data_IF_416071189898
#
_entry.id   IF_416071189898
#
_cell.length_a   1.000
_cell.length_b   1.000
_cell.length_c   1.000
_cell.angle_alpha   90.00
_cell.angle_beta   90.00
_cell.angle_gamma   90.00
#
_symmetry.space_group_name_H-M   'P 1'
#
loop_
_entity.id
_entity.type
_entity.pdbx_description
1 polymer ?
#
# COMPACT_ATOMS: atom_id res chain seq x y z
N UNK A 1 14.24 -11.77 5.82
CA UNK A 1 14.58 -11.73 3.86
C UNK A 1 15.08 -10.36 4.00
N UNK A 2 16.49 -10.30 3.40
CA UNK A 2 16.86 -9.09 2.75
C UNK A 2 16.13 -8.47 1.39
N UNK A 3 15.05 -7.65 1.52
CA UNK A 3 14.51 -6.83 0.60
C UNK A 3 15.63 -5.84 -0.35
N UNK A 4 16.04 -6.21 -1.24
CA UNK A 4 16.89 -5.28 -2.12
C UNK A 4 15.75 -4.31 -2.86
N UNK A 5 16.51 -3.25 -3.41
CA UNK A 5 15.82 -2.13 -3.71
C UNK A 5 15.54 -2.31 -5.51
N UNK A 6 15.09 -2.28 -6.46
CA UNK A 6 15.68 -2.08 -8.07
C UNK A 6 17.19 -1.79 -8.40
N UNK A 7 17.52 -0.75 -7.56
CA UNK A 7 18.43 -0.07 -8.12
C UNK A 7 20.07 0.13 -7.52
N UNK A 8 19.68 -1.23 -6.75
CA UNK A 8 20.78 -1.84 -5.91
C UNK A 8 21.29 -3.03 -6.89
N UNK A 9 20.72 -3.54 -8.07
CA UNK A 9 20.82 -4.26 -9.26
C UNK A 9 21.96 -3.76 -10.38
N UNK A 10 23.16 -3.92 -9.31
CA UNK A 10 24.40 -4.03 -10.76
C UNK A 10 24.25 -4.99 -11.36
N UNK A 11 23.67 -6.18 -10.98
CA UNK A 11 23.93 -7.33 -11.55
C UNK A 11 22.30 -8.09 -11.97
N UNK A 12 21.80 -7.87 -12.64
CA UNK A 12 20.56 -8.50 -12.94
C UNK A 12 20.28 -10.58 -13.02
N UNK A 13 21.65 -10.75 -13.12
CA UNK A 13 21.25 -12.22 -13.24
C UNK A 13 21.19 -12.87 -11.78
N UNK A 14 21.46 -11.89 -10.85
CA UNK A 14 21.56 -12.29 -9.15
C UNK A 14 19.84 -12.66 -8.86
N UNK A 15 19.03 -11.85 -9.65
CA UNK A 15 17.34 -11.29 -8.46
C UNK A 15 17.00 -12.74 -9.48
N UNK A 16 16.96 -13.14 -10.72
CA UNK A 16 16.69 -13.95 -11.38
C UNK A 16 16.72 -15.56 -10.70
N UNK A 17 18.12 -15.66 -10.44
CA UNK A 17 18.68 -16.63 -9.58
C UNK A 17 17.97 -16.70 -8.53
N UNK A 18 17.31 -16.20 -7.89
CA UNK A 18 16.86 -16.54 -6.55
C UNK A 18 14.78 -16.92 -6.81
N UNK A 19 14.63 -17.67 -7.06
CA UNK A 19 13.18 -18.16 -6.93
C UNK A 19 12.47 -17.74 -5.66
N UNK A 20 11.26 -17.02 -6.17
CA UNK A 20 11.13 -16.37 -5.25
C UNK A 20 11.47 -14.88 -4.85
N UNK A 21 12.33 -14.58 -5.13
CA UNK A 21 12.74 -12.93 -4.80
C UNK A 21 11.56 -11.41 -5.06
N UNK A 22 11.48 -11.26 -4.14
CA UNK A 22 10.60 -9.81 -4.37
C UNK A 22 11.68 -8.77 -4.21
N UNK A 23 11.26 -7.37 -4.39
CA UNK A 23 11.96 -6.55 -4.59
C UNK A 23 10.70 -4.88 -4.58
N UNK A 24 10.84 -4.30 -4.02
CA UNK A 24 10.09 -2.34 -4.02
C UNK A 24 10.27 -1.76 -4.98
N UNK A 25 10.18 -0.87 -5.44
CA UNK A 25 10.03 0.35 -6.46
C UNK A 25 9.19 1.30 -6.18
N UNK A 26 9.52 2.57 -6.91
CA UNK A 26 9.12 3.88 -6.94
C UNK A 26 7.83 3.47 -8.60
N UNK A 27 6.50 3.46 -7.94
CA UNK A 27 5.89 3.48 -9.30
C UNK A 27 5.64 5.02 -9.87
N UNK A 28 5.32 5.10 -11.77
CA UNK A 28 5.36 6.55 -12.21
C UNK A 28 3.88 6.81 -11.67
N UNK A 29 2.98 5.77 -11.81
CA UNK A 29 1.78 6.47 -10.87
C UNK A 29 1.28 5.51 -9.90
N UNK A 30 0.41 5.95 -8.38
CA UNK A 30 -0.13 5.19 -7.77
C UNK A 30 -0.88 5.71 -7.56
N UNK A 31 -2.33 4.87 -7.54
CA UNK A 31 -3.91 5.72 -6.79
C UNK A 31 -4.16 4.71 -5.85
N UNK A 32 -4.34 5.20 -5.24
CA UNK A 32 -5.96 4.57 -3.91
C UNK A 32 -7.11 5.23 -3.90
N UNK A 33 -8.29 4.35 -3.11
CA UNK A 33 -9.48 5.40 -2.82
C UNK A 33 -9.71 5.43 -1.44
N UNK A 34 -9.41 6.73 -0.84
CA UNK A 34 -9.63 7.08 0.73
C UNK A 34 -10.89 6.85 1.49
N UNK A 35 -10.82 6.87 2.31
CA UNK A 35 -12.39 6.46 3.06
C UNK A 35 -12.51 6.98 4.47
N UNK A 36 -11.26 6.68 5.19
CA UNK A 36 -11.26 7.34 6.25
C UNK A 36 -9.55 7.47 6.41
N UNK A 37 -9.01 8.43 7.67
CA UNK A 37 -8.30 8.80 7.68
C UNK A 37 -7.88 9.28 9.14
N UNK A 38 -6.99 9.23 10.23
CA UNK A 38 -6.99 10.22 11.45
C UNK A 38 -5.74 9.78 12.32
N UNK A 39 -5.38 10.04 13.21
CA UNK A 39 -4.54 9.68 14.50
C UNK A 39 -5.33 8.69 15.87
N UNK A 40 -4.81 8.16 16.67
CA UNK A 40 -5.19 7.13 17.34
C UNK A 40 -4.28 7.66 18.77
N UNK A 41 -5.04 7.45 19.79
CA UNK A 41 -4.19 7.70 21.22
C UNK A 41 -3.66 6.31 21.61
N UNK A 42 -4.32 4.88 20.95
CA UNK A 42 -4.11 3.84 21.13
C UNK A 42 -4.63 3.19 20.36
N UNK A 43 -4.02 1.47 20.11
CA UNK A 43 -3.93 0.87 18.74
C UNK A 43 -5.48 0.42 18.43
N UNK A 44 -5.87 0.94 17.40
CA UNK A 44 -7.43 0.62 17.20
C UNK A 44 -7.33 -0.65 16.25
N UNK A 45 -6.89 -2.04 16.60
CA UNK A 45 -6.69 -2.86 15.55
C UNK A 45 -7.83 -3.75 16.20
N UNK A 46 -8.16 -4.37 14.73
CA UNK A 46 -9.35 -5.34 15.15
C UNK A 46 -8.39 -6.58 16.18
N UNK A 47 -9.49 -7.07 17.01
CA UNK A 47 -8.74 -7.81 18.10
C UNK A 47 -8.58 -9.41 17.64
N UNK A 48 -9.59 -9.64 16.45
CA UNK A 48 -9.94 -11.26 15.98
C UNK A 48 -10.62 -10.91 14.57
N UNK A 49 -10.55 -12.05 13.98
CA UNK A 49 -11.35 -12.09 13.17
C UNK A 49 -13.15 -12.16 13.28
N UNK A 50 -13.35 -11.30 12.81
CA UNK A 50 -14.61 -10.87 12.46
C UNK A 50 -15.01 -10.11 13.48
N UNK A 51 -13.42 -8.98 14.27
CA UNK A 51 -14.06 -7.91 14.54
C UNK A 51 -13.55 -6.52 13.79
N UNK A 52 -14.50 -5.67 14.48
CA UNK A 52 -14.35 -4.46 13.65
C UNK A 52 -12.96 -3.75 14.60
N UNK A 53 -12.14 -2.81 13.71
CA UNK A 53 -11.60 -1.79 14.34
C UNK A 53 -12.21 -1.05 15.67
N UNK A 54 -11.26 -0.89 17.09
CA UNK A 54 -11.82 -0.28 18.05
C UNK A 54 -11.34 1.47 17.67
N UNK A 55 -12.22 2.56 16.91
CA UNK A 55 -11.81 3.67 16.53
C UNK A 55 -12.26 4.54 17.69
N UNK A 56 -12.88 4.05 18.93
CA UNK A 56 -12.93 4.94 20.24
C UNK A 56 -11.48 5.84 20.94
N UNK A 57 -10.64 5.80 20.12
CA UNK A 57 -9.35 6.54 20.81
C UNK A 57 -8.88 7.32 19.38
N UNK A 58 -9.60 7.14 18.23
CA UNK A 58 -9.17 7.71 17.32
C UNK A 58 -10.06 9.52 16.78
N UNK A 59 -8.98 10.19 16.09
CA UNK A 59 -9.55 11.40 15.73
C UNK A 59 -9.35 11.71 14.55
N UNK A 60 -10.28 11.40 13.60
CA UNK A 60 -10.23 10.96 11.93
C UNK A 60 -10.31 13.08 11.46
N UNK A 61 -8.90 13.06 10.94
CA UNK A 61 -8.77 14.21 9.99
C UNK A 61 -9.42 14.19 8.24
N UNK A 62 -9.41 12.97 8.09
CA UNK A 62 -10.44 13.04 6.90
C UNK A 62 -11.54 11.84 7.12
N UNK A 63 -13.06 12.01 6.61
CA UNK A 63 -14.08 10.98 6.69
C UNK A 63 -14.78 11.22 5.50
N UNK A 64 -15.10 9.98 4.72
CA UNK A 64 -15.51 10.12 3.58
C UNK A 64 -16.39 8.64 3.40
N UNK A 65 -17.25 8.24 4.36
CA UNK A 65 -17.45 6.74 3.95
C UNK A 65 -19.13 6.63 3.60
N UNK A 66 -19.46 7.37 2.68
CA UNK A 66 -20.12 7.21 1.65
C UNK A 66 -20.44 5.98 0.40
N UNK A 67 -19.51 4.88 1.29
CA UNK A 67 -19.12 3.55 0.12
C UNK A 67 -18.43 3.91 -0.94
N UNK A 68 -18.19 5.15 -1.58
CA UNK A 68 -17.64 5.77 -2.76
C UNK A 68 -15.80 5.74 -2.66
N UNK A 69 -15.84 6.66 -1.28
CA UNK A 69 -14.99 7.24 -1.13
C UNK A 69 -13.81 8.25 -2.16
N UNK A 70 -13.18 8.43 -1.73
CA UNK A 70 -12.08 9.62 -2.51
C UNK A 70 -10.88 9.04 -2.98
N UNK A 71 -11.01 9.27 -4.51
CA UNK A 71 -9.42 8.95 -4.97
C UNK A 71 -8.75 9.56 -4.96
N UNK A 72 -7.14 9.27 -4.13
CA UNK A 72 -5.80 10.06 -4.73
C UNK A 72 -5.28 9.17 -5.74
N UNK A 73 -4.59 9.79 -5.99
CA UNK A 73 -3.51 9.98 -7.12
C UNK A 73 -2.17 10.07 -6.94
N UNK A 74 -1.29 9.73 -7.18
CA UNK A 74 0.40 10.06 -6.11
C UNK A 74 1.41 10.14 -7.92
N UNK A 75 1.57 10.85 -8.48
CA UNK A 75 2.50 10.98 -9.20
C UNK A 75 3.83 10.41 -8.65
N UNK A 76 5.18 10.09 -8.94
CA UNK A 76 6.35 9.71 -8.30
C UNK A 76 6.39 11.01 -7.60
N UNK A 77 6.10 11.37 -6.42
CA UNK A 77 6.29 11.92 -5.06
C UNK A 77 5.27 13.52 -5.07
N UNK A 78 4.07 12.81 -5.87
CA UNK A 78 3.55 14.10 -5.41
C UNK A 78 2.60 14.10 -4.63
N UNK A 79 2.29 15.67 -4.24
CA UNK A 79 1.34 15.74 -2.96
C UNK A 79 -0.38 15.57 -3.60
N UNK A 80 -1.08 14.91 -2.83
CA UNK A 80 -2.52 15.05 -2.84
C UNK A 80 -3.43 16.06 -1.77
N UNK A 81 -3.94 16.82 -2.38
CA UNK A 81 -5.22 17.47 -1.55
C UNK A 81 -6.36 16.78 -1.50
N UNK A 82 -6.64 16.20 -0.56
CA UNK A 82 -8.01 15.87 -0.09
C UNK A 82 -9.61 16.78 -0.17
N UNK A 83 -10.73 16.34 -0.39
CA UNK A 83 -11.88 17.65 -0.36
C UNK A 83 -11.70 18.10 1.21
N UNK A 84 -11.55 19.69 1.59
CA UNK A 84 -11.71 20.06 2.34
C UNK A 84 -13.34 19.66 3.45
N UNK A 85 -14.03 20.18 2.48
CA UNK A 85 -15.85 19.03 2.94
C UNK A 85 -15.36 17.86 3.60
N UNK A 86 -14.95 17.25 3.57
CA UNK A 86 -14.45 15.74 4.48
C UNK A 86 -12.91 16.09 5.41
N UNK A 87 -12.52 17.06 5.16
CA UNK A 87 -11.74 17.03 6.26
C UNK A 87 -11.65 17.54 7.46
N UNK A 88 -11.07 18.03 8.59
CA UNK A 88 -11.08 18.48 9.93
C UNK A 88 -10.09 18.00 10.32
N UNK A 89 -9.73 19.39 11.30
CA UNK A 89 -7.95 19.30 12.68
C UNK A 89 -8.38 17.88 13.55
N UNK A 90 -7.79 17.12 13.46
CA UNK A 90 -7.62 16.57 15.24
C UNK A 90 -7.94 17.16 16.05
N UNK A 91 -8.52 16.33 17.25
CA UNK A 91 -8.64 16.92 18.82
C UNK A 91 -7.19 16.96 18.76
N UNK A 92 -6.88 18.24 19.94
CA UNK A 92 -6.20 18.21 20.92
C UNK A 92 -5.65 17.29 21.64
N UNK A 93 -4.55 16.17 21.50
CA UNK A 93 -3.77 15.39 21.87
C UNK A 93 -2.75 14.90 21.48
N UNK A 94 -2.01 13.73 21.87
CA UNK A 94 -0.82 13.07 21.67
C UNK A 94 -1.40 11.50 21.25
N UNK A 95 -0.74 11.95 19.56
CA UNK A 95 -1.05 10.38 18.74
C UNK A 95 -0.34 9.33 18.65
N UNK A 96 -0.38 8.44 18.88
CA UNK A 96 0.96 7.19 18.94
C UNK A 96 1.07 6.25 17.54
N UNK A 97 -0.66 6.23 17.13
CA UNK A 97 -0.89 5.83 15.61
C UNK A 97 -1.49 6.79 14.78
N UNK A 98 -1.04 6.22 13.15
CA UNK A 98 -1.86 6.70 12.12
C UNK A 98 -2.88 5.54 12.15
N UNK A 99 -4.04 6.05 11.25
CA UNK A 99 -5.02 5.05 11.34
C UNK A 99 -5.48 5.36 9.63
N UNK A 100 -5.43 4.25 8.84
CA UNK A 100 -6.28 4.60 7.05
C UNK A 100 -6.68 3.70 6.79
N UNK A 101 -8.63 3.80 6.21
CA UNK A 101 -8.80 2.82 5.43
C UNK A 101 -9.49 3.31 4.23
N UNK A 102 -9.00 2.05 3.67
CA UNK A 102 -8.71 2.38 1.62
C UNK A 102 -9.81 1.08 1.00
N UNK A 103 -10.10 1.68 -0.08
CA UNK A 103 -10.44 0.49 -0.81
C UNK A 103 -9.08 -0.90 -1.30
N UNK A 104 -9.51 -1.48 -1.30
CA UNK A 104 -8.72 -2.83 -1.72
C UNK A 104 -7.71 -3.05 -3.16
N UNK A 105 -8.11 -2.24 -3.95
CA UNK A 105 -7.78 -1.95 -5.17
C UNK A 105 -6.77 -0.96 -5.42
N UNK A 106 -5.66 -1.07 -6.05
CA UNK A 106 -4.82 -0.10 -6.19
C UNK A 106 -4.94 0.27 -7.67
N UNK A 107 -4.64 1.58 -7.92
CA UNK A 107 -4.22 1.93 -9.33
C UNK A 107 -2.70 2.06 -9.38
N UNK A 108 -1.67 0.91 -10.29
CA UNK A 108 -0.44 1.29 -10.18
C UNK A 108 0.15 1.45 -11.71
N UNK A 109 0.85 2.25 -12.12
CA UNK A 109 1.83 1.92 -13.40
C UNK A 109 3.28 1.87 -12.60
N UNK A 110 3.85 1.07 -13.32
CA UNK A 110 4.97 0.86 -13.26
C UNK A 110 5.96 0.13 -13.82
N UNK A 111 7.28 0.07 -14.25
CA UNK A 111 8.19 -0.41 -14.87
C UNK A 111 9.27 -1.43 -14.12
N UNK A 112 9.93 -2.25 -14.73
CA UNK A 112 10.78 -3.15 -14.11
C UNK A 112 12.17 -3.82 -15.29
N UNK A 113 13.04 -3.08 -15.12
CA UNK A 113 13.89 -3.70 -15.97
C UNK A 113 15.29 -2.53 -16.33
N UNK A 114 16.16 -3.47 -17.91
CA UNK A 114 16.28 -4.28 -18.07
C UNK A 114 16.63 -5.50 -17.34
N UNK A 115 16.19 -6.61 -17.92
CA UNK A 115 16.53 -7.86 -16.76
C UNK A 115 17.22 -8.92 -17.94
N UNK A 116 18.18 -9.89 -17.35
CA UNK A 116 18.45 -10.74 -18.34
C UNK A 116 19.72 -10.07 -19.16
N UNK A 117 20.31 -11.46 -19.63
CA UNK A 117 21.83 -10.87 -20.53
C UNK A 117 21.27 -11.04 -22.13
N UNK A 118 20.67 -11.14 -22.67
CA UNK A 118 20.45 -11.40 -23.87
C UNK A 118 19.36 -10.18 -24.81
N UNK A 119 18.36 -10.17 -24.02
CA UNK A 119 17.44 -9.14 -24.50
C UNK A 119 17.50 -7.72 -24.13
N UNK A 120 17.50 -7.40 -22.67
CA UNK A 120 17.59 -6.55 -21.77
C UNK A 120 15.72 -6.28 -21.97
N UNK A 121 14.65 -7.13 -21.32
CA UNK A 121 13.65 -6.67 -21.53
C UNK A 121 13.27 -6.16 -20.23
N UNK A 122 12.35 -4.95 -20.37
CA UNK A 122 11.70 -4.37 -19.23
C UNK A 122 10.30 -4.95 -19.40
N UNK A 123 10.01 -4.59 -18.68
CA UNK A 123 8.72 -5.48 -18.25
C UNK A 123 6.98 -4.01 -17.62
N UNK A 124 5.87 -4.17 -17.90
CA UNK A 124 5.53 -2.97 -17.59
C UNK A 124 4.22 -3.16 -17.08
N UNK A 125 3.29 -2.57 -16.22
CA UNK A 125 1.86 -2.85 -16.37
C UNK A 125 0.84 -2.46 -17.38
N UNK A 126 0.37 -3.53 -17.95
CA UNK A 126 -0.16 -3.59 -19.47
C UNK A 126 -1.85 -3.27 -19.19
N UNK A 127 -2.43 -3.66 -18.16
CA UNK A 127 -3.81 -3.36 -17.95
C UNK A 127 -4.54 -4.39 -17.54
N UNK A 128 -3.65 -5.64 -17.64
CA UNK A 128 -3.93 -7.29 -18.04
C UNK A 128 -3.96 -7.31 -15.99
N UNK A 129 -4.97 -7.97 -15.62
CA UNK A 129 -5.00 -8.17 -14.20
C UNK A 129 -5.14 -9.98 -14.17
N UNK A 130 -4.56 -11.03 -13.66
CA UNK A 130 -4.54 -12.24 -13.53
C UNK A 130 -5.59 -12.26 -12.19
N UNK A 131 -6.24 -13.48 -11.88
CA UNK A 131 -6.45 -14.01 -10.48
C UNK A 131 -5.16 -13.70 -9.54
N UNK A 132 -5.89 -12.92 -8.55
CA UNK A 132 -4.69 -12.98 -7.46
C UNK A 132 -4.26 -11.73 -7.60
N UNK A 133 -4.54 -10.50 -8.18
CA UNK A 133 -3.93 -9.36 -8.36
C UNK A 133 -2.54 -9.29 -8.89
N UNK A 134 -2.27 -10.59 -9.93
CA UNK A 134 -1.36 -10.52 -10.70
C UNK A 134 -1.08 -10.05 -11.63
N UNK A 135 -0.01 -9.19 -12.02
CA UNK A 135 -0.55 -8.04 -13.61
C UNK A 135 0.53 -8.77 -14.47
N UNK A 136 0.60 -9.35 -15.21
CA UNK A 136 1.60 -10.28 -16.12
C UNK A 136 2.09 -9.57 -17.15
N UNK A 137 3.42 -8.98 -16.81
CA UNK A 137 4.09 -8.39 -18.09
C UNK A 137 4.29 -8.77 -19.24
N UNK A 138 3.66 -8.32 -20.27
CA UNK A 138 4.46 -8.84 -21.32
C UNK A 138 5.60 -8.58 -21.82
N UNK A 139 6.37 -9.96 -22.07
CA UNK A 139 7.72 -10.19 -22.13
C UNK A 139 8.08 -9.39 -23.62
N UNK A 140 7.49 -8.94 -23.98
CA UNK A 140 8.12 -7.77 -25.67
C UNK A 140 8.27 -6.50 -25.29
N UNK A 141 9.81 -6.12 -25.02
CA UNK A 141 10.00 -4.81 -25.11
C UNK A 141 8.81 -3.81 -25.78
N UNK A 142 8.04 -3.13 -25.05
CA UNK A 142 7.16 -2.27 -25.56
C UNK A 142 7.88 -1.55 -26.27
N UNK A 143 7.75 -0.28 -27.29
CA UNK A 143 7.50 0.68 -27.56
C UNK A 143 6.94 1.49 -26.67
N UNK A 144 7.18 2.28 -25.80
CA UNK A 144 6.50 3.24 -24.98
C UNK A 144 5.17 3.64 -25.37
N UNK A 145 4.64 3.57 -26.56
CA UNK A 145 3.07 3.70 -27.10
C UNK A 145 2.11 2.48 -26.94
N UNK A 146 2.70 1.09 -26.41
CA UNK A 146 2.00 0.10 -26.33
C UNK A 146 1.40 -0.49 -25.38
N UNK A 147 1.11 -0.57 -24.74
CA UNK A 147 0.17 -1.10 -23.64
C UNK A 147 1.11 -0.39 -22.25
N UNK A 148 1.71 0.03 -22.05
CA UNK A 148 2.08 0.81 -20.52
C UNK A 148 1.15 1.58 -19.92
N UNK A 149 0.38 1.07 -19.42
CA UNK A 149 -0.64 1.84 -18.76
C UNK A 149 -0.60 1.68 -17.09
N UNK A 150 -1.78 1.75 -16.40
CA UNK A 150 -2.14 2.28 -15.11
C UNK A 150 -3.22 0.38 -15.50
N UNK A 151 -2.78 0.04 -14.44
CA UNK A 151 -3.64 -1.31 -14.19
C UNK A 151 -4.03 -1.22 -12.12
N UNK A 152 -4.99 -1.98 -12.49
CA UNK A 152 -5.54 -2.00 -11.08
C UNK A 152 -5.13 -3.15 -10.32
N UNK A 153 -4.28 -3.41 -9.40
CA UNK A 153 -3.63 -4.23 -8.14
C UNK A 153 -4.79 -4.65 -6.96
N UNK A 154 -5.87 -5.28 -7.34
CA UNK A 154 -6.67 -5.85 -5.95
C UNK A 154 -5.55 -6.49 -5.00
N UNK A 155 -5.81 -5.47 -3.94
CA UNK A 155 -5.29 -6.75 -2.35
C UNK A 155 -6.08 -7.58 -2.14
N UNK A 156 -5.80 -9.21 -2.20
CA UNK A 156 -6.63 -10.08 -1.19
C UNK A 156 -5.96 -10.90 -0.43
N UNK A 157 -4.47 -10.94 -0.60
CA UNK A 157 -4.33 -11.32 0.57
C UNK A 157 -2.85 -10.85 0.69
N UNK A 158 -2.04 -10.78 2.05
CA UNK A 158 -0.43 -11.06 2.29
C UNK A 158 0.31 -12.29 2.43
N UNK A 159 -0.34 -13.14 2.43
CA UNK A 159 0.28 -14.76 2.54
C UNK A 159 0.58 -15.30 1.04
N UNK A 160 1.98 -15.96 1.30
CA UNK A 160 3.04 -16.17 0.52
C UNK A 160 3.35 -17.88 1.36
N UNK A 161 3.32 -19.09 0.60
CA UNK A 161 4.14 -20.13 1.38
C UNK A 161 5.49 -19.83 0.72
N UNK A 162 6.36 -20.70 1.06
CA UNK A 162 7.55 -21.13 1.00
C UNK A 162 7.67 -22.12 0.05
N UNK A 163 7.72 -21.63 -1.44
CA UNK A 163 7.83 -22.87 -2.41
C UNK A 163 6.88 -22.05 -3.49
N UNK A 164 5.89 -20.93 -3.40
CA UNK A 164 5.26 -20.10 -4.06
C UNK A 164 3.80 -20.05 -4.34
N UNK A 165 3.26 -20.65 -3.37
CA UNK A 165 1.75 -21.20 -3.07
C UNK A 165 1.35 -19.47 -2.75
N UNK A 166 0.08 -18.87 -2.73
CA UNK A 166 -0.40 -18.31 -1.93
C UNK A 166 -1.34 -18.84 -0.96
N UNK A 167 -2.10 -17.95 0.03
CA UNK A 167 -2.50 -18.78 1.30
C UNK A 167 -3.69 -16.89 1.39
N UNK A 168 -4.82 -16.82 1.75
CA UNK A 168 -5.17 -16.24 2.61
C UNK A 168 -4.93 -15.96 4.04
N UNK A 169 -3.80 -14.98 4.01
CA UNK A 169 -3.44 -14.11 4.93
C UNK A 169 -3.84 -13.03 5.29
N UNK A 170 -5.16 -12.54 6.58
CA UNK A 170 -5.71 -11.27 5.88
C UNK A 170 -4.99 -10.26 7.13
N UNK A 171 -4.06 -10.32 7.37
CA UNK A 171 -2.80 -9.49 7.98
C UNK A 171 -1.52 -9.47 8.11
N UNK A 172 -0.98 -8.49 7.55
CA UNK A 172 0.45 -8.15 7.21
C UNK A 172 1.34 -6.81 7.97
N UNK A 173 2.72 -7.12 8.19
CA UNK A 173 3.11 -6.12 9.05
C UNK A 173 4.85 -5.84 8.31
N UNK A 174 4.84 -4.25 8.24
CA UNK A 174 5.99 -4.04 7.34
C UNK A 174 6.75 -2.77 8.61
N UNK A 175 8.00 -2.88 8.56
CA UNK A 175 8.71 -1.77 8.71
C UNK A 175 8.66 -0.57 7.99
N UNK A 176 8.33 0.73 8.37
CA UNK A 176 8.71 1.32 7.10
C UNK A 176 9.04 2.76 7.39
N UNK A 177 9.87 3.68 6.68
CA UNK A 177 9.81 5.10 7.76
C UNK A 177 8.84 5.65 8.29
N UNK A 178 9.31 6.14 9.68
CA UNK A 178 8.66 6.77 10.72
C UNK A 178 7.66 5.79 11.40
N UNK A 179 7.84 4.41 11.21
CA UNK A 179 7.12 3.54 12.23
C UNK A 179 7.49 2.11 11.55
N UNK A 180 6.03 1.40 12.21
CA UNK A 180 5.59 -0.05 11.35
C UNK A 180 4.38 -0.19 11.22
N UNK A 181 3.96 -0.06 9.97
CA UNK A 181 2.42 -0.67 9.34
C UNK A 181 2.32 -1.49 9.54
N UNK A 182 0.90 -2.51 9.58
CA UNK A 182 0.21 -3.32 10.23
C UNK A 182 -0.99 -3.08 9.03
N UNK A 183 -1.64 -3.82 8.45
CA UNK A 183 -2.75 -3.86 7.56
C UNK A 183 -3.55 -5.14 7.53
N UNK A 184 -4.61 -4.57 7.53
CA UNK A 184 -5.77 -5.74 7.61
C UNK A 184 -6.52 -5.67 7.02
N UNK A 185 -6.88 -6.87 6.48
CA UNK A 185 -7.81 -7.00 5.31
C UNK A 185 -9.77 -7.26 5.88
N UNK A 186 -10.35 -6.42 5.53
CA UNK A 186 -11.83 -5.71 5.54
C UNK A 186 -12.99 -6.14 4.80
N UNK A 187 -14.16 -6.88 5.38
CA UNK A 187 -15.10 -7.06 4.80
C UNK A 187 -15.69 -6.28 4.62
N UNK A 188 -17.23 -6.47 3.94
CA UNK A 188 -18.14 -4.89 3.96
C UNK A 188 -18.97 -4.41 4.84
N UNK A 189 -18.48 -5.51 6.19
CA UNK A 189 -19.42 -4.98 7.67
C UNK A 189 -18.05 -4.33 8.25
N UNK A 190 -17.02 -3.96 7.70
CA UNK A 190 -15.70 -3.49 8.58
C UNK A 190 -15.22 -4.00 9.39
N UNK A 191 -15.34 -5.75 9.42
CA UNK A 191 -14.53 -6.29 10.02
C UNK A 191 -13.73 -7.31 9.83
N UNK A 192 -12.45 -7.90 10.93
CA UNK A 192 -10.96 -8.31 10.07
C UNK A 192 -11.88 -10.18 9.35
N UNK A 193 -11.07 -9.95 7.94
CA UNK A 193 -11.53 -11.63 7.72
C UNK A 193 -10.51 -12.86 8.01
N UNK A 194 -11.12 -13.27 8.58
CA UNK A 194 -10.01 -14.88 9.18
C UNK A 194 -8.79 -15.26 7.64
N UNK A 195 -8.25 -15.97 8.57
CA UNK A 195 -7.14 -16.58 7.68
C UNK A 195 -7.72 -17.54 7.13
N UNK A 196 -7.47 -18.20 6.07
CA UNK A 196 -7.68 -19.68 5.22
C UNK A 196 -6.45 -20.02 4.77
N UNK A 197 -5.64 -21.01 5.66
CA UNK A 197 -4.53 -21.86 4.64
C UNK A 197 -5.21 -22.63 3.45
N UNK A 198 -6.22 -22.72 3.25
CA UNK A 198 -6.72 -23.59 2.06
C UNK A 198 -7.46 -23.19 1.17
N UNK A 199 -7.49 -21.89 0.96
CA UNK A 199 -7.63 -20.80 0.13
C UNK A 199 -6.55 -20.39 -0.36
N UNK A 200 -6.14 -19.58 -1.97
CA UNK A 200 -5.15 -18.94 -2.35
C UNK A 200 -5.51 -17.21 -2.09
N UNK A 201 -6.47 -17.01 -1.85
CA UNK A 201 -7.28 -15.95 -1.31
C UNK A 201 -8.13 -15.24 -0.52
N UNK A 202 -8.22 -14.80 0.51
CA UNK A 202 -9.32 -14.04 1.17
C UNK A 202 -10.37 -13.73 0.47
N UNK A 203 -11.67 -14.32 0.71
CA UNK A 203 -12.64 -13.61 -0.05
C UNK A 203 -13.58 -12.75 0.91
N UNK A 204 -14.13 -12.01 -0.11
CA UNK A 204 -15.33 -10.94 0.34
C UNK A 204 -14.27 -9.88 1.27
N UNK A 205 -13.26 -9.60 0.69
CA UNK A 205 -12.31 -8.64 0.97
C UNK A 205 -12.96 -7.39 -0.06
N UNK A 206 -13.41 -6.48 1.19
CA UNK A 206 -13.65 -4.76 0.27
C UNK A 206 -12.92 -3.84 0.53
N UNK A 207 -12.18 -3.59 1.97
CA UNK A 207 -11.35 -2.85 2.37
C UNK A 207 -10.21 -3.19 2.75
N UNK A 208 -8.87 -2.14 3.09
CA UNK A 208 -7.85 -2.11 3.48
C UNK A 208 -7.95 -1.13 4.69
N UNK A 209 -7.64 -1.80 5.64
CA UNK A 209 -7.26 -0.96 7.15
C UNK A 209 -5.68 -0.92 7.10
N UNK A 210 -4.64 0.04 7.01
CA UNK A 210 -3.67 0.54 7.63
C UNK A 210 -3.73 0.97 8.90
N UNK A 211 -2.76 0.54 9.87
CA UNK A 211 -2.51 1.04 10.97
C UNK A 211 -0.90 1.45 11.23
N UNK A 212 -0.36 2.44 11.51
CA UNK A 212 1.16 2.63 11.67
C UNK A 212 1.07 3.34 13.34
N UNK A 213 1.95 2.30 13.84
CA UNK A 213 2.63 2.71 14.93
C UNK A 213 3.94 3.57 14.62
N UNK A 214 3.39 4.69 15.02
CA UNK A 214 4.69 5.81 15.33
C UNK A 214 5.71 5.72 15.86
N UNK A 215 7.29 5.96 15.16
CA UNK A 215 8.09 6.32 16.15
C UNK A 215 8.63 7.43 16.90
N UNK A 216 7.51 8.26 16.42
CA UNK A 216 7.55 9.72 17.43
C UNK A 216 6.37 10.29 17.16
N UNK A 217 5.12 10.48 18.25
CA UNK A 217 4.19 10.69 18.60
C UNK A 217 3.34 12.00 17.65
N UNK A 218 2.45 12.41 17.22
CA UNK A 218 2.09 13.37 16.71
C UNK A 218 0.86 14.20 17.97
N UNK A 219 1.97 15.60 18.36
CA UNK A 219 1.43 16.24 18.90
C UNK A 219 0.32 17.46 18.21
N UNK A 220 -0.96 16.88 18.96
CA UNK A 220 -1.88 18.04 18.53
C UNK A 220 -2.25 19.13 19.74
N UNK A 221 -2.15 20.54 19.57
CA UNK A 221 -2.06 21.61 20.39
C UNK A 221 -3.18 22.23 20.27
N UNK A 222 -3.53 23.48 20.68
CA UNK A 222 -4.76 24.22 20.68
C UNK A 222 -4.10 25.62 19.72
N UNK A 223 -2.76 25.53 19.53
CA UNK A 223 -2.31 26.61 18.63
C UNK A 223 -1.81 25.36 16.96
N UNK A 224 -2.03 24.63 17.15
CA UNK A 224 -2.30 23.53 15.74
C UNK A 224 -3.07 24.44 14.81
N UNK A 225 -2.74 25.15 13.90
CA UNK A 225 -3.62 25.34 12.57
C UNK A 225 -3.55 24.35 11.30
N UNK A 226 -2.55 23.47 10.93
CA UNK A 226 -3.12 22.44 10.38
C UNK A 226 -2.04 21.44 10.26
N UNK A 227 -2.89 19.98 10.06
CA UNK A 227 -2.22 18.82 9.80
C UNK A 227 -2.44 18.34 8.54
N UNK A 228 -0.43 18.33 7.66
CA UNK A 228 -0.19 17.85 6.96
C UNK A 228 0.24 16.47 6.71
N UNK A 229 -0.65 15.72 5.98
CA UNK A 229 -0.47 13.73 6.31
C UNK A 229 0.11 13.70 4.68
N UNK A 230 1.54 13.20 3.99
CA UNK A 230 2.19 13.23 3.21
C UNK A 230 2.60 11.71 3.12
N UNK A 231 1.84 10.66 2.14
CA UNK A 231 2.32 9.66 1.68
C UNK A 231 3.16 9.41 0.52
N UNK A 232 4.39 8.44 0.95
CA UNK A 232 5.38 8.33 0.87
C UNK A 232 5.57 6.95 0.25
N UNK A 233 5.59 6.91 -1.35
CA UNK A 233 5.39 5.61 -2.52
C UNK A 233 6.92 5.12 -3.08
N UNK A 234 7.86 6.24 -2.86
CA UNK A 234 8.96 6.28 -3.13
C UNK A 234 10.26 4.90 -2.64
N UNK A 235 10.67 4.29 -3.32
CA UNK A 235 11.30 3.15 -3.11
C UNK A 235 10.22 2.00 -2.75
N UNK A 236 9.37 2.17 -2.18
CA UNK A 236 7.91 0.99 -1.93
C UNK A 236 6.66 0.76 -2.38
N UNK A 237 6.00 1.78 -3.20
CA UNK A 237 4.64 1.88 -4.04
C UNK A 237 5.11 0.34 -4.32
N UNK A 238 5.40 -0.28 -5.08
CA UNK A 238 4.84 -0.78 -5.68
C UNK A 238 6.24 -1.80 -5.41
N UNK A 239 5.47 -3.38 -5.30
CA UNK A 239 5.98 -4.73 -5.20
C UNK A 239 6.16 -5.24 -6.65
N UNK A 240 7.51 -5.74 -7.16
CA UNK A 240 7.82 -6.45 -8.24
C UNK A 240 8.28 -7.55 -7.24
N UNK A 241 7.46 -8.96 -8.10
CA UNK A 241 7.57 -10.15 -8.11
C UNK A 241 8.00 -10.91 -9.54
N UNK A 242 9.43 -11.95 -9.23
CA UNK A 242 9.27 -12.67 -10.60
C UNK A 242 8.97 -14.38 -10.37
N UNK A 243 8.10 -14.44 -10.82
CA UNK A 243 7.51 -15.76 -11.24
C UNK A 243 8.20 -16.81 -12.44
N UNK A 244 8.83 -17.97 -12.13
CA UNK A 244 10.22 -18.38 -12.56
C UNK A 244 9.46 -19.62 -13.21
N UNK A 245 7.95 -20.22 -12.79
CA UNK A 245 6.90 -20.76 -13.22
C UNK A 245 6.35 -20.22 -14.70
N UNK A 246 5.84 -18.83 -14.38
CA UNK A 246 5.37 -18.59 -15.03
C UNK A 246 6.19 -17.43 -16.84
N UNK A 247 7.55 -17.43 -16.31
CA UNK A 247 8.36 -16.56 -16.63
C UNK A 247 7.67 -15.06 -17.30
N UNK A 248 7.70 -14.65 -16.01
CA UNK A 248 6.84 -13.61 -16.04
C UNK A 248 7.09 -12.75 -14.53
N UNK A 249 6.79 -11.43 -14.48
CA UNK A 249 7.01 -10.32 -13.79
C UNK A 249 5.33 -9.95 -13.17
N UNK A 250 5.00 -10.01 -11.72
CA UNK A 250 4.30 -9.64 -11.03
C UNK A 250 4.54 -8.17 -10.60
N UNK A 251 3.44 -7.76 -10.57
CA UNK A 251 3.57 -6.22 -9.92
C UNK A 251 2.37 -5.79 -8.76
N UNK A 252 2.44 -5.96 -7.71
CA UNK A 252 1.26 -5.78 -6.58
C UNK A 252 1.87 -4.55 -6.38
N UNK A 253 0.95 -3.99 -5.49
CA UNK A 253 1.53 -2.70 -4.35
C UNK A 253 2.24 -3.24 -3.30
N UNK A 254 3.02 -2.13 -3.56
CA UNK A 254 3.65 -1.87 -2.14
C UNK A 254 3.22 -1.56 -1.06
N UNK A 255 4.50 -1.51 0.28
CA UNK A 255 3.93 -0.75 1.37
C UNK A 255 4.27 0.92 1.40
N UNK A 256 3.96 1.55 1.37
CA UNK A 256 3.93 2.58 1.70
C UNK A 256 3.80 3.25 3.05
N UNK A 257 4.97 4.71 3.30
CA UNK A 257 4.61 5.45 4.91
C UNK A 257 3.66 6.36 4.57
N UNK A 258 3.30 6.71 5.50
CA UNK A 258 2.62 7.91 6.05
C UNK A 258 3.25 9.11 7.17
N UNK A 259 3.60 10.30 6.85
CA UNK A 259 3.74 11.38 7.37
C UNK A 259 3.16 12.65 8.20
N UNK A 260 3.39 12.77 9.34
CA UNK A 260 2.15 14.18 9.69
C UNK A 260 3.16 15.28 9.82
N UNK A 261 3.09 16.94 9.12
CA UNK A 261 3.43 17.61 9.77
C UNK A 261 2.30 18.50 10.55
N UNK A 262 2.72 19.36 11.76
CA UNK A 262 1.92 19.90 12.70
C UNK A 262 2.19 21.38 12.18
N UNK A 263 1.09 22.47 11.65
CA UNK A 263 1.69 24.08 11.46
C UNK A 263 0.59 24.31 12.71
N UNK A 264 1.29 25.29 13.79
CA UNK A 264 1.10 26.25 14.90
C UNK A 264 1.01 27.23 14.35
N UNK A 265 -0.10 28.25 15.13
CA UNK A 265 -0.05 29.66 15.21
C UNK A 265 1.43 30.28 15.87
N UNK A 266 1.93 30.95 14.77
CA UNK A 266 3.20 31.87 15.70
C UNK A 266 2.22 32.74 16.14
N UNK A 267 2.28 33.20 17.77
CA UNK A 267 1.70 34.17 18.54
C UNK A 267 3.08 34.96 18.42
N UNK A 268 2.18 36.60 17.63
CA UNK A 268 2.85 37.68 17.67
C UNK A 268 3.25 38.16 18.91
#
# INVERSE_FOLDING_TARGET
>A
MYKRQPNDFGDTTSFIATTGGSCYGTPEEYGVTIYKMGLCTSNPAPSSAGSAPDTSSCSFNFEKDDGVGEAASFASGGEVDLSEEYSSRPDVGEYEFAYIEINKTFNVKASYGPIGDAARTTYFTNGTITEAGTVTGALTTPTASDGYVTTEAPLTTFGFLEGGGQVCQATGEESVTGGTIRAYLLDSSNTLIADDTSATECSGVTKLLGIMQLDTKVNITAATTSVKTTFKVENNGTSVVYDDVADGIRFDSGPFSVTFETTEETSE
#
